data_IF_090159446019
#
_entry.id   IF_090159446019
#
_cell.length_a   1.000
_cell.length_b   1.000
_cell.length_c   1.000
_cell.angle_alpha   90.00
_cell.angle_beta   90.00
_cell.angle_gamma   90.00
#
_symmetry.space_group_name_H-M   'P 1'
#
loop_
_entity.id
_entity.type
_entity.pdbx_description
1 polymer ?
#
# COMPACT_ATOMS: atom_id res chain seq x y z
N UNK A 1 -5.91 -4.70 34.26
CA UNK A 1 -5.58 -5.97 33.12
C UNK A 1 -6.51 -6.12 32.14
N UNK A 2 -7.03 -6.59 31.73
CA UNK A 2 -7.92 -6.89 30.63
C UNK A 2 -7.80 -5.60 29.32
N UNK A 3 -7.60 -4.15 28.93
CA UNK A 3 -7.74 -3.45 28.22
C UNK A 3 -6.30 -4.14 27.33
N UNK A 4 -5.23 -3.90 27.67
CA UNK A 4 -4.00 -4.12 27.40
C UNK A 4 -4.12 -5.56 26.48
N UNK A 5 -4.45 -6.33 27.02
CA UNK A 5 -4.67 -8.15 26.43
C UNK A 5 -5.33 -8.13 25.54
N UNK A 6 -7.12 -7.15 25.63
CA UNK A 6 -7.62 -7.18 24.35
C UNK A 6 -6.99 -6.30 23.26
N UNK A 7 -6.13 -5.31 23.25
CA UNK A 7 -4.93 -4.49 22.78
C UNK A 7 -4.40 -5.41 21.68
N UNK A 8 -3.97 -6.47 22.41
CA UNK A 8 -2.22 -6.81 22.06
C UNK A 8 -3.20 -8.07 21.03
N UNK A 9 -4.21 -9.07 21.64
CA UNK A 9 -5.01 -9.66 20.87
C UNK A 9 -5.20 -9.33 19.52
N UNK A 10 -6.27 -8.31 19.66
CA UNK A 10 -6.43 -7.63 18.28
C UNK A 10 -5.28 -7.24 16.96
N UNK A 11 -4.23 -6.37 17.88
CA UNK A 11 -3.03 -6.72 16.83
C UNK A 11 -2.57 -7.61 16.24
N UNK A 12 -2.79 -8.83 16.95
CA UNK A 12 -1.78 -9.93 16.44
C UNK A 12 -3.13 -10.38 15.36
N UNK A 13 -4.61 -10.42 15.70
CA UNK A 13 -5.92 -11.31 14.77
C UNK A 13 -5.58 -10.10 13.39
N UNK A 14 -5.57 -8.67 13.69
CA UNK A 14 -5.36 -7.84 12.49
C UNK A 14 -3.91 -8.39 11.66
N UNK A 15 -3.12 -8.42 12.19
CA UNK A 15 -1.95 -8.40 11.16
C UNK A 15 -1.49 -9.94 10.94
N UNK A 16 -2.09 -10.91 11.56
CA UNK A 16 -2.43 -12.10 10.84
C UNK A 16 -2.97 -12.12 9.60
N UNK A 17 -4.07 -11.59 9.67
CA UNK A 17 -5.37 -11.13 8.64
C UNK A 17 -5.12 -10.66 7.56
N UNK A 18 -3.90 -8.79 7.57
CA UNK A 18 -3.24 -8.50 6.94
C UNK A 18 -2.49 -9.12 6.39
N UNK A 19 -1.30 -9.76 6.58
CA UNK A 19 -0.28 -11.03 6.40
C UNK A 19 -0.77 -11.68 5.12
N UNK A 20 -1.70 -12.50 5.45
CA UNK A 20 -2.33 -13.55 4.73
C UNK A 20 -2.83 -12.56 3.57
N UNK A 21 -4.06 -11.37 3.59
CA UNK A 21 -4.87 -11.20 2.61
C UNK A 21 -3.32 -10.51 1.30
N UNK A 22 -2.30 -10.04 2.41
CA UNK A 22 -1.55 -8.94 1.07
C UNK A 22 -0.30 -10.09 0.49
N UNK A 23 -0.20 -11.54 1.39
CA UNK A 23 0.87 -12.14 0.57
C UNK A 23 -0.07 -12.94 -0.48
N UNK A 24 -1.27 -13.45 -0.25
CA UNK A 24 -2.63 -13.91 -0.95
C UNK A 24 -2.31 -13.03 -2.27
N UNK A 25 -2.61 -11.80 -2.42
CA UNK A 25 -2.78 -10.23 -2.80
C UNK A 25 -1.08 -10.51 -3.97
N UNK A 26 -0.03 -10.48 -3.70
CA UNK A 26 1.01 -10.18 -3.66
C UNK A 26 1.27 -11.84 -4.87
N UNK A 27 0.88 -12.68 -4.24
CA UNK A 27 1.10 -13.93 -4.99
C UNK A 27 0.34 -13.88 -6.09
N UNK A 28 -1.10 -13.48 -6.35
CA UNK A 28 -1.91 -13.78 -7.28
C UNK A 28 -1.72 -13.18 -8.56
N UNK A 29 -0.76 -11.90 -8.60
CA UNK A 29 -0.19 -11.61 -9.97
C UNK A 29 0.67 -12.88 -10.95
N UNK A 30 1.60 -12.67 -9.94
CA UNK A 30 2.79 -13.94 -10.72
C UNK A 30 1.80 -15.31 -10.84
N UNK A 31 0.69 -15.82 -9.71
CA UNK A 31 0.63 -17.51 -10.19
C UNK A 31 -0.56 -16.68 -11.61
N UNK A 32 -1.21 -15.94 -11.62
CA UNK A 32 -2.09 -15.71 -12.92
C UNK A 32 -1.11 -15.48 -14.44
N UNK A 33 0.08 -14.91 -14.32
CA UNK A 33 0.82 -14.81 -15.45
C UNK A 33 1.32 -16.18 -15.78
N UNK A 34 1.76 -17.13 -14.58
CA UNK A 34 2.03 -18.07 -14.83
C UNK A 34 1.03 -19.49 -15.60
N UNK A 35 -0.59 -19.32 -14.81
CA UNK A 35 -1.19 -19.96 -15.32
C UNK A 35 -1.98 -19.72 -16.87
N UNK A 36 -1.56 -18.21 -17.34
CA UNK A 36 -1.96 -17.81 -18.35
C UNK A 36 -1.33 -18.50 -19.48
N UNK A 37 0.19 -18.39 -19.24
CA UNK A 37 0.66 -19.12 -20.05
C UNK A 37 0.86 -20.64 -19.94
N UNK A 38 0.65 -21.39 -18.76
CA UNK A 38 0.29 -22.61 -19.20
C UNK A 38 -0.55 -23.43 -19.32
N UNK A 39 -1.71 -22.30 -19.48
CA UNK A 39 -2.92 -23.09 -20.07
C UNK A 39 -3.10 -22.06 -21.86
N UNK A 40 -2.31 -21.75 -22.32
CA UNK A 40 -2.63 -20.87 -23.39
C UNK A 40 -1.60 -20.92 -24.42
N UNK A 41 -0.25 -21.45 -23.54
CA UNK A 41 1.07 -21.16 -24.04
C UNK A 41 1.56 -19.53 -24.81
N UNK A 42 0.83 -18.53 -24.70
CA UNK A 42 0.62 -17.56 -24.86
C UNK A 42 1.47 -16.47 -24.06
N UNK A 43 2.49 -15.63 -23.64
CA UNK A 43 3.23 -14.65 -22.55
C UNK A 43 1.72 -13.85 -22.58
N UNK A 44 1.17 -13.33 -23.50
CA UNK A 44 0.35 -12.10 -23.71
C UNK A 44 -1.13 -12.59 -22.84
N UNK A 45 -1.39 -13.95 -22.51
CA UNK A 45 -2.95 -14.00 -21.59
C UNK A 45 -2.44 -13.82 -20.51
N UNK A 46 -1.37 -14.68 -19.53
CA UNK A 46 -0.85 -13.90 -18.77
C UNK A 46 -0.84 -12.74 -18.21
N UNK A 47 -0.04 -11.54 -18.88
CA UNK A 47 0.39 -10.20 -18.92
C UNK A 47 -1.49 -9.26 -18.95
N UNK A 48 -2.10 -10.11 -19.76
CA UNK A 48 -3.16 -9.24 -19.81
C UNK A 48 -4.44 -9.67 -18.61
N UNK A 49 -4.19 -10.81 -18.03
CA UNK A 49 -4.90 -11.39 -16.73
C UNK A 49 -4.20 -10.34 -15.76
N UNK A 50 -2.71 -10.18 -15.50
CA UNK A 50 -2.10 -9.50 -14.71
C UNK A 50 -2.35 -7.31 -14.95
N UNK A 51 -2.52 -7.24 -15.94
CA UNK A 51 -2.76 -5.81 -16.18
C UNK A 51 -4.60 -5.42 -16.07
N UNK A 52 -5.29 -6.51 -16.21
CA UNK A 52 -6.47 -6.44 -16.01
C UNK A 52 -6.85 -6.31 -14.59
N UNK A 53 -6.13 -7.32 -13.53
CA UNK A 53 -6.16 -6.95 -12.38
C UNK A 53 -5.55 -5.60 -11.39
N UNK A 54 -4.43 -5.12 -12.09
CA UNK A 54 -3.87 -4.03 -11.37
C UNK A 54 -4.67 -2.78 -12.17
N UNK A 55 -4.94 -2.61 -13.36
CA UNK A 55 -6.04 -1.74 -13.68
C UNK A 55 -7.30 -1.16 -13.13
N UNK A 56 -7.86 -2.13 -12.69
CA UNK A 56 -9.29 -2.14 -11.82
C UNK A 56 -8.90 -2.12 -10.57
N UNK A 57 -7.80 -2.69 -10.00
CA UNK A 57 -7.44 -2.48 -8.84
C UNK A 57 -6.75 -0.78 -8.35
N UNK A 58 -6.65 0.08 -9.13
CA UNK A 58 -6.14 1.78 -9.63
C UNK A 58 -7.33 1.97 -9.45
N UNK A 59 -8.38 1.72 -10.24
CA UNK A 59 -10.09 2.68 -10.40
C UNK A 59 -10.84 1.79 -9.36
N UNK A 60 -10.55 0.88 -8.81
CA UNK A 60 -12.06 0.31 -7.77
C UNK A 60 -11.97 1.02 -6.52
N UNK A 61 -10.52 1.54 -6.11
CA UNK A 61 -10.09 2.38 -4.59
C UNK A 61 -11.27 3.14 -3.99
N UNK A 62 -11.14 4.36 -4.95
CA UNK A 62 -12.18 5.52 -5.10
C UNK A 62 -13.78 5.32 -4.37
N UNK A 63 -14.27 4.04 -5.04
CA UNK A 63 -15.99 3.46 -4.71
C UNK A 63 -15.47 2.30 -3.72
N UNK A 64 -14.46 1.71 -3.38
CA UNK A 64 -14.74 0.94 -2.59
C UNK A 64 -14.48 1.98 -1.29
N UNK A 65 -13.61 2.56 -1.01
CA UNK A 65 -13.25 3.13 0.17
C UNK A 65 -14.62 3.80 0.63
N UNK A 66 -15.32 4.53 -0.29
CA UNK A 66 -16.57 5.43 -0.35
C UNK A 66 -17.92 4.16 0.57
N UNK A 67 -17.62 3.13 -0.01
CA UNK A 67 -18.91 2.01 0.26
C UNK A 67 -18.29 1.70 1.34
N UNK A 68 -16.74 1.60 2.39
CA UNK A 68 -15.96 0.93 3.33
C UNK A 68 -16.99 1.87 4.55
N UNK A 69 -16.50 3.77 4.23
CA UNK A 69 -16.85 5.01 4.96
C UNK A 69 -18.59 4.85 5.13
N UNK A 70 -19.01 4.48 4.45
CA UNK A 70 -21.07 4.54 4.70
C UNK A 70 -21.55 3.65 5.11
N UNK A 71 -20.84 2.52 5.81
CA UNK A 71 -21.10 1.38 5.87
C UNK A 71 -21.08 1.36 7.47
N UNK A 72 -22.43 1.38 8.20
CA UNK A 72 -22.65 1.09 9.63
C UNK A 72 -21.64 -0.27 9.87
N UNK A 73 -21.07 -1.43 8.60
CA UNK A 73 -20.82 -2.45 9.20
C UNK A 73 -19.34 -2.79 8.13
N UNK A 74 -18.87 -1.79 8.37
CA UNK A 74 -17.31 -1.78 7.68
C UNK A 74 -16.89 -2.96 7.51
N UNK A 75 -16.29 -3.85 8.53
CA UNK A 75 -16.17 -5.12 8.82
C UNK A 75 -16.88 -6.27 8.23
N UNK A 76 -17.81 -6.12 7.91
CA UNK A 76 -18.90 -6.97 6.93
C UNK A 76 -18.45 -6.71 5.48
N UNK A 77 -18.47 -5.33 4.81
CA UNK A 77 -18.23 -4.92 3.80
C UNK A 77 -16.72 -5.26 3.48
N UNK A 78 -15.95 -4.93 4.23
CA UNK A 78 -14.38 -5.49 4.15
C UNK A 78 -14.11 -7.35 3.77
N UNK A 79 -14.82 -7.76 4.71
CA UNK A 79 -15.03 -9.63 4.94
C UNK A 79 -15.54 -9.66 3.62
N UNK A 80 -16.46 -9.18 2.93
CA UNK A 80 -17.48 -9.61 2.01
C UNK A 80 -16.24 -9.57 0.80
N UNK A 81 -15.94 -8.46 0.61
CA UNK A 81 -15.17 -7.79 -0.80
C UNK A 81 -13.78 -8.36 -0.80
N UNK A 82 -13.16 -9.05 0.21
CA UNK A 82 -11.89 -10.11 0.45
C UNK A 82 -12.66 -11.18 -0.28
N UNK A 83 -13.54 -12.04 0.47
CA UNK A 83 -14.25 -13.17 -0.34
C UNK A 83 -14.81 -12.89 -1.68
N UNK A 84 -15.31 -11.77 -2.38
CA UNK A 84 -15.04 -11.78 -3.76
C UNK A 84 -13.98 -11.58 -4.47
N UNK A 85 -13.01 -11.35 -3.85
CA UNK A 85 -11.36 -10.99 -4.22
C UNK A 85 -11.31 -12.26 -4.43
N UNK A 86 -11.00 -13.12 -3.02
CA UNK A 86 -11.01 -14.96 -3.69
C UNK A 86 -11.34 -15.64 -4.40
N UNK A 87 -12.57 -15.41 -4.30
CA UNK A 87 -13.83 -16.15 -5.25
C UNK A 87 -13.45 -15.78 -6.91
N UNK A 88 -13.21 -14.26 -7.08
CA UNK A 88 -12.62 -13.94 -8.34
C UNK A 88 -11.36 -14.13 -8.96
N UNK A 89 -10.97 -14.53 -7.93
CA UNK A 89 -9.25 -15.01 -8.40
C UNK A 89 -9.35 -17.02 -8.81
N UNK A 90 -9.94 -17.25 -8.06
CA UNK A 90 -10.91 -18.78 -8.59
C UNK A 90 -11.69 -19.18 -9.89
N UNK A 91 -12.67 -17.56 -10.01
CA UNK A 91 -13.19 -17.47 -11.31
C UNK A 91 -12.60 -17.42 -12.21
N UNK A 92 -11.23 -16.52 -11.99
CA UNK A 92 -10.87 -16.59 -13.75
C UNK A 92 -10.24 -17.10 -13.88
N UNK A 93 -9.20 -18.23 -13.00
CA UNK A 93 -8.89 -19.43 -13.08
C UNK A 93 -9.48 -20.48 -13.99
N UNK A 94 -10.91 -20.79 -13.40
CA UNK A 94 -11.91 -21.81 -13.54
C UNK A 94 -12.37 -21.35 -15.42
N UNK A 95 -12.58 -19.85 -15.25
CA UNK A 95 -12.78 -19.27 -16.86
C UNK A 95 -11.83 -20.16 -18.28
N UNK A 96 -10.21 -19.41 -17.65
CA UNK A 96 -9.23 -19.35 -18.36
C UNK A 96 -8.99 -21.38 -18.98
N UNK A 97 -9.06 -21.01 -20.47
CA UNK A 97 -9.21 -22.10 -21.18
C UNK A 97 -10.63 -23.01 -21.63
N UNK A 98 -11.11 -22.39 -20.86
CA UNK A 98 -13.20 -22.84 -21.01
C UNK A 98 -13.78 -21.50 -21.64
N UNK A 99 -13.33 -20.45 -21.56
CA UNK A 99 -14.00 -19.41 -21.54
C UNK A 99 -13.25 -18.62 -23.29
N UNK A 100 -13.99 -17.78 -24.04
CA UNK A 100 -12.76 -16.93 -24.46
C UNK A 100 -12.33 -16.01 -23.68
N UNK A 101 -10.87 -15.67 -24.23
CA UNK A 101 -10.17 -15.25 -22.99
C UNK A 101 -10.10 -13.34 -22.99
N UNK A 102 -11.24 -12.92 -24.10
CA UNK A 102 -11.52 -11.59 -23.41
C UNK A 102 -12.66 -11.59 -22.26
N UNK A 103 -13.61 -12.33 -22.22
CA UNK A 103 -14.77 -13.10 -21.17
C UNK A 103 -13.70 -13.33 -19.52
N UNK A 104 -12.78 -13.88 -19.79
CA UNK A 104 -11.91 -14.04 -18.79
C UNK A 104 -11.49 -12.70 -18.47
N UNK A 105 -10.80 -12.23 -19.54
CA UNK A 105 -10.23 -10.76 -18.94
C UNK A 105 -11.31 -10.19 -18.34
N UNK A 106 -12.40 -10.07 -18.73
CA UNK A 106 -13.50 -9.18 -18.14
C UNK A 106 -13.67 -9.54 -16.13
N UNK A 107 -13.82 -11.30 -15.73
CA UNK A 107 -13.20 -11.46 -14.80
C UNK A 107 -12.62 -11.35 -14.09
N UNK A 108 -11.42 -11.00 -14.92
CA UNK A 108 -9.79 -10.69 -13.81
C UNK A 108 -10.43 -8.77 -13.33
N UNK A 109 -10.68 -8.23 -14.64
CA UNK A 109 -11.13 -6.75 -14.68
C UNK A 109 -12.26 -6.87 -13.16
N UNK A 110 -13.28 -7.18 -13.43
CA UNK A 110 -14.02 -7.60 -12.25
C UNK A 110 -13.92 -7.88 -10.40
N UNK A 111 -12.39 -8.57 -10.80
CA UNK A 111 -12.09 -9.31 -9.71
C UNK A 111 -11.12 -7.95 -8.96
N UNK A 112 -10.21 -7.38 -9.74
CA UNK A 112 -9.67 -5.96 -9.53
C UNK A 112 -10.07 -5.12 -8.90
N UNK A 113 -11.39 -4.94 -9.23
CA UNK A 113 -12.14 -3.62 -8.50
C UNK A 113 -12.10 -3.78 -6.56
N UNK A 114 -12.04 -5.50 -6.86
CA UNK A 114 -11.92 -5.78 -4.91
C UNK A 114 -10.58 -5.51 -4.32
N UNK A 115 -9.33 -5.68 -5.17
CA UNK A 115 -7.71 -5.12 -4.87
C UNK A 115 -7.91 -4.17 -3.33
N UNK A 116 -8.30 -2.65 -3.31
CA UNK A 116 -8.11 -1.90 -2.31
C UNK A 116 -8.75 -2.44 -1.40
N UNK A 117 -9.59 -3.31 -1.23
CA UNK A 117 -9.77 -4.06 0.43
C UNK A 117 -8.87 -5.04 1.07
N UNK A 118 -7.47 -5.43 0.09
CA UNK A 118 -6.41 -5.56 0.82
C UNK A 118 -5.93 -4.86 1.21
N UNK A 119 -5.38 -3.78 0.44
CA UNK A 119 -4.31 -2.68 0.43
C UNK A 119 -5.04 -1.34 1.52
N UNK A 120 -5.68 -0.41 1.13
CA UNK A 120 -6.29 0.36 2.00
C UNK A 120 -7.58 0.54 2.49
N UNK A 121 -8.33 -0.20 1.98
CA UNK A 121 -9.36 -1.11 3.01
C UNK A 121 -9.02 -1.43 4.37
N UNK A 122 -8.42 -2.37 4.27
CA UNK A 122 -7.55 -3.20 5.17
C UNK A 122 -6.84 -1.90 6.69
N UNK A 123 -6.02 -1.28 5.91
CA UNK A 123 -5.33 0.07 6.46
C UNK A 123 -6.17 0.74 7.66
N UNK A 124 -6.98 1.17 6.42
CA UNK A 124 -7.82 2.01 7.38
C UNK A 124 -8.85 1.89 8.32
N UNK A 125 -8.43 0.01 8.80
CA UNK A 125 -9.08 -0.36 10.41
C UNK A 125 -8.23 -0.28 11.24
N UNK A 126 -7.11 0.30 10.86
CA UNK A 126 -5.93 0.06 12.26
C UNK A 126 -6.24 0.91 12.98
N UNK A 127 -6.96 1.94 12.68
CA UNK A 127 -7.55 2.86 14.28
C UNK A 127 -8.47 2.10 15.44
N UNK A 128 -8.84 1.63 14.67
CA UNK A 128 -10.35 0.71 15.59
C UNK A 128 -9.34 -0.04 16.53
N UNK A 129 -8.68 -0.59 16.47
CA UNK A 129 -7.74 -1.53 17.39
C UNK A 129 -6.94 -0.76 18.07
N UNK A 130 -6.19 -0.04 17.30
CA UNK A 130 -4.50 0.74 18.10
C UNK A 130 -5.29 2.58 18.30
N UNK A 131 -4.81 3.02 19.16
CA UNK A 131 -4.98 4.54 19.59
C UNK A 131 -4.57 5.43 20.26
N UNK A 132 -4.21 6.40 19.86
CA UNK A 132 -3.31 7.57 20.99
C UNK A 132 -1.96 7.40 20.46
N UNK A 133 -0.94 6.69 20.82
CA UNK A 133 0.81 6.67 20.75
C UNK A 133 1.08 5.68 20.39
N UNK A 134 0.25 4.69 20.30
CA UNK A 134 0.55 3.54 19.69
C UNK A 134 0.28 3.18 18.17
N UNK A 135 -0.48 4.27 17.95
CA UNK A 135 -1.22 4.35 16.24
C UNK A 135 0.51 4.35 15.47
N UNK A 136 1.39 4.89 16.14
CA UNK A 136 2.93 4.90 15.31
C UNK A 136 3.24 3.72 14.77
N UNK A 137 3.59 2.72 15.97
CA UNK A 137 3.86 1.79 16.03
C UNK A 137 3.20 0.21 15.12
N UNK A 138 1.79 0.51 15.63
CA UNK A 138 0.73 -0.21 14.98
C UNK A 138 0.82 -0.26 13.35
N UNK A 139 0.96 1.40 12.89
CA UNK A 139 1.40 1.77 11.39
C UNK A 139 2.55 1.13 10.66
N UNK A 140 3.57 1.31 11.69
CA UNK A 140 4.88 0.35 11.33
C UNK A 140 4.76 -1.28 11.01
N UNK A 141 3.48 -1.81 12.01
CA UNK A 141 3.43 -3.07 12.28
C UNK A 141 3.17 -3.39 10.88
N UNK A 142 1.86 -2.52 10.32
CA UNK A 142 1.05 -2.54 9.14
C UNK A 142 2.26 -2.47 7.71
N UNK A 143 3.20 -1.49 8.12
CA UNK A 143 3.51 -1.58 6.60
C UNK A 143 4.49 -2.46 6.29
N UNK A 144 5.09 -3.36 8.09
CA UNK A 144 5.73 -4.63 7.85
C UNK A 144 5.07 -5.74 7.18
N UNK A 145 3.88 -5.77 7.10
CA UNK A 145 3.05 -6.51 6.70
C UNK A 145 3.12 -6.70 5.04
N UNK A 146 3.11 -5.54 4.33
CA UNK A 146 3.44 -5.24 2.95
C UNK A 146 5.27 -5.79 2.63
N UNK A 147 5.91 -5.67 3.69
CA UNK A 147 6.94 -5.62 3.11
C UNK A 147 7.53 -7.36 2.83
N UNK A 148 6.82 -8.34 4.11
CA UNK A 148 6.44 -9.69 4.00
C UNK A 148 5.81 -9.88 3.10
N UNK A 149 4.39 -9.65 2.76
CA UNK A 149 3.97 -9.85 1.28
C UNK A 149 4.63 -10.02 -0.27
N UNK A 150 5.30 -8.79 -0.40
CA UNK A 150 6.02 -8.51 -1.19
C UNK A 150 7.22 -9.13 -1.48
N UNK A 151 7.89 -9.98 -0.11
CA UNK A 151 8.95 -10.55 -0.67
C UNK A 151 8.52 -12.03 -0.52
N UNK A 152 7.42 -12.76 0.32
CA UNK A 152 7.02 -14.27 0.20
C UNK A 152 5.72 -14.41 -0.93
N UNK A 153 5.35 -13.57 -1.03
CA UNK A 153 4.02 -13.58 -2.35
C UNK A 153 4.54 -14.43 -3.55
N UNK A 154 5.69 -13.28 -4.43
CA UNK A 154 6.22 -13.69 -5.75
C UNK A 154 7.18 -15.34 -5.52
N UNK A 155 7.62 -15.03 -4.33
CA UNK A 155 8.48 -16.57 -3.86
C UNK A 155 7.58 -17.57 -3.95
N UNK A 156 6.54 -17.41 -2.92
CA UNK A 156 5.23 -18.83 -2.84
C UNK A 156 4.88 -18.99 -4.27
N UNK A 157 4.25 -18.04 -5.14
CA UNK A 157 3.62 -17.90 -6.20
C UNK A 157 4.93 -19.23 -7.39
N UNK A 158 5.83 -18.97 -7.54
CA UNK A 158 7.04 -19.67 -8.30
C UNK A 158 7.67 -21.01 -7.58
N UNK A 159 7.36 -21.03 -6.24
CA UNK A 159 8.10 -22.32 -5.45
C UNK A 159 6.52 -23.50 -5.68
N UNK A 160 5.20 -22.97 -5.64
CA UNK A 160 4.22 -23.63 -5.52
C UNK A 160 3.53 -24.16 -6.88
N UNK A 161 4.10 -22.74 -8.31
CA UNK A 161 3.84 -23.49 -9.66
C UNK A 161 5.06 -24.03 -10.06
N UNK A 162 6.21 -24.24 -9.41
CA UNK A 162 7.05 -25.14 -10.04
C UNK A 162 6.60 -26.51 -9.50
N UNK A 163 6.05 -26.84 -8.47
CA UNK A 163 6.26 -28.05 -7.96
C UNK A 163 4.65 -28.55 -7.92
N UNK A 164 3.47 -28.60 -7.25
CA UNK A 164 2.16 -28.58 -7.71
C UNK A 164 1.65 -27.72 -9.23
N UNK A 165 1.82 -27.42 -8.97
CA UNK A 165 1.47 -26.73 -11.17
C UNK A 165 0.84 -25.09 -10.41
N UNK A 166 0.81 -24.10 -11.81
CA UNK A 166 0.31 -22.85 -12.05
C UNK A 166 -1.25 -22.85 -11.43
N UNK A 167 -2.07 -23.75 -11.42
CA UNK A 167 -3.61 -23.79 -11.37
C UNK A 167 -3.26 -24.19 -9.71
N UNK A 168 -2.50 -24.74 -8.93
CA UNK A 168 -2.47 -24.79 -7.25
C UNK A 168 -2.14 -23.36 -6.90
N UNK A 169 -0.80 -22.59 -7.43
CA UNK A 169 -0.40 -21.44 -7.14
C UNK A 169 -1.50 -20.83 -6.81
N UNK A 170 -2.24 -19.94 -8.27
CA UNK A 170 -3.68 -19.29 -7.92
C UNK A 170 -4.83 -19.79 -6.54
N UNK A 171 -4.78 -21.25 -6.46
CA UNK A 171 -5.92 -21.76 -5.55
C UNK A 171 -5.17 -21.43 -4.10
N UNK A 172 -3.66 -21.54 -4.19
CA UNK A 172 -3.23 -20.75 -2.73
C UNK A 172 -3.12 -19.70 -2.55
N UNK A 173 -2.68 -18.71 -3.78
CA UNK A 173 -3.29 -17.00 -3.62
C UNK A 173 -4.95 -16.70 -2.93
N UNK A 174 -5.86 -16.86 -4.10
CA UNK A 174 -7.09 -17.16 -3.48
C UNK A 174 -7.49 -17.71 -1.81
N UNK A 175 -6.58 -18.96 -1.10
CA UNK A 175 -6.96 -19.16 -0.07
C UNK A 175 -6.11 -19.02 0.72
N UNK A 176 -4.76 -18.01 0.97
CA UNK A 176 -4.48 -16.93 1.19
C UNK A 176 -5.44 -15.42 1.51
N UNK A 177 -5.97 -15.21 0.67
CA UNK A 177 -7.25 -13.97 0.91
C UNK A 177 -8.07 -14.41 1.89
N UNK A 178 -9.18 -15.63 1.23
CA UNK A 178 -9.75 -16.13 1.97
C UNK A 178 -9.78 -16.24 3.32
N UNK A 179 -8.42 -16.90 3.79
CA UNK A 179 -8.07 -16.65 5.29
C UNK A 179 -8.32 -15.78 6.16
N UNK A 180 -7.80 -14.49 5.58
CA UNK A 180 -8.30 -13.05 5.96
C UNK A 180 -9.40 -12.67 6.49
N UNK A 181 -10.64 -13.30 5.77
CA UNK A 181 -11.96 -13.21 6.02
C UNK A 181 -12.36 -13.22 7.63
N UNK A 182 -11.74 -14.14 8.28
CA UNK A 182 -12.31 -14.44 9.88
C UNK A 182 -11.82 -13.24 10.62
N UNK A 183 -10.46 -12.69 10.40
CA UNK A 183 -9.94 -11.82 10.73
C UNK A 183 -10.82 -10.44 10.81
N UNK A 184 -11.33 -9.76 9.29
CA UNK A 184 -12.10 -8.86 9.21
C UNK A 184 -13.23 -8.98 9.55
N UNK A 185 -14.13 -10.09 9.76
CA UNK A 185 -15.33 -10.54 10.67
C UNK A 185 -14.91 -10.14 12.39
N UNK A 186 -13.84 -10.76 12.72
CA UNK A 186 -13.34 -10.02 14.16
C UNK A 186 -13.44 -8.61 14.37
N UNK A 187 -12.79 -7.80 13.56
CA UNK A 187 -13.10 -6.36 13.71
C UNK A 187 -14.26 -5.96 14.57
N UNK A 188 -15.10 -6.50 14.40
CA UNK A 188 -16.63 -6.40 14.87
C UNK A 188 -16.67 -6.23 16.47
N UNK A 189 -15.73 -6.65 17.22
CA UNK A 189 -15.39 -6.77 18.38
C UNK A 189 -15.03 -6.08 18.84
N UNK A 190 -14.36 -4.81 17.95
CA UNK A 190 -13.92 -3.58 18.35
C UNK A 190 -15.18 -2.25 17.92
N UNK A 191 -14.46 -1.21 18.94
CA UNK A 191 -15.31 0.28 18.84
C UNK A 191 -15.95 0.06 17.26
N UNK A 192 -17.23 0.60 16.97
CA UNK A 192 -17.51 1.21 15.79
C UNK A 192 -16.66 2.06 15.03
N UNK A 193 -16.85 2.17 13.47
CA UNK A 193 -16.20 3.41 12.88
C UNK A 193 -17.31 4.17 13.14
N UNK A 194 -16.31 5.85 13.28
CA UNK A 194 -17.01 6.76 13.05
C UNK A 194 -18.61 7.23 12.98
N UNK A 195 -19.35 7.69 12.99
CA UNK A 195 -20.78 7.82 12.48
C UNK A 195 -20.67 8.12 10.41
N UNK A 196 -21.43 6.97 9.91
CA UNK A 196 -21.32 7.87 9.04
C UNK A 196 -21.50 9.45 8.15
N UNK A 197 -20.86 9.88 7.95
CA UNK A 197 -20.70 10.98 7.34
C UNK A 197 -22.32 11.76 6.41
N UNK A 198 -22.73 12.93 6.36
CA UNK A 198 -23.69 13.08 5.72
C UNK A 198 -24.30 12.18 4.88
N UNK A 199 -25.49 11.86 4.16
CA UNK A 199 -25.82 10.54 3.28
C UNK A 199 -25.72 11.57 1.82
N UNK A 200 -24.56 11.80 1.11
CA UNK A 200 -24.19 12.14 0.22
C UNK A 200 -24.75 11.34 -1.18
N UNK A 201 -25.46 11.74 -2.58
CA UNK A 201 -25.24 10.86 -3.66
C UNK A 201 -23.83 10.23 -3.64
N UNK A 202 -23.72 9.12 -4.44
CA UNK A 202 -22.42 8.66 -4.78
C UNK A 202 -21.38 9.18 -5.38
N UNK A 203 -21.91 9.85 -6.28
CA UNK A 203 -21.06 11.23 -6.91
C UNK A 203 -20.28 12.08 -6.40
N UNK A 204 -21.30 12.49 -5.45
CA UNK A 204 -21.08 13.87 -4.59
C UNK A 204 -19.82 12.93 -3.41
N UNK A 205 -19.99 11.86 -2.56
CA UNK A 205 -19.20 11.44 -1.77
C UNK A 205 -17.92 10.86 -2.52
N UNK A 206 -17.67 10.51 -3.52
CA UNK A 206 -16.32 10.42 -4.65
C UNK A 206 -15.92 11.74 -4.69
N UNK A 207 -16.68 12.68 -5.07
CA UNK A 207 -16.02 13.97 -5.02
C UNK A 207 -15.59 14.62 -3.38
N UNK A 208 -15.96 14.43 -2.71
CA UNK A 208 -15.56 14.78 -1.28
C UNK A 208 -14.81 14.09 -0.83
N UNK A 209 -14.22 12.68 -1.48
CA UNK A 209 -13.39 12.53 -1.28
C UNK A 209 -11.96 12.92 -1.80
N UNK A 210 -12.26 13.05 -2.75
CA UNK A 210 -10.73 14.00 -4.22
C UNK A 210 -10.80 15.04 -3.01
N UNK A 211 -11.85 15.69 -3.05
CA UNK A 211 -11.88 17.46 -2.46
C UNK A 211 -10.62 16.98 -1.26
N UNK A 212 -11.02 16.32 -0.66
CA UNK A 212 -10.74 16.10 1.12
C UNK A 212 -9.28 15.96 0.89
N UNK A 213 -8.48 15.19 -0.08
CA UNK A 213 -6.78 15.08 -0.34
C UNK A 213 -6.85 16.22 -0.87
N UNK A 214 -7.26 16.69 -2.01
CA UNK A 214 -7.20 18.17 -2.45
C UNK A 214 -6.72 19.07 -1.89
N UNK A 215 -7.80 19.25 -0.43
CA UNK A 215 -7.99 20.68 0.17
C UNK A 215 -7.19 20.71 1.13
N UNK A 216 -6.61 19.77 1.28
CA UNK A 216 -6.22 19.15 3.24
C UNK A 216 -4.37 18.82 3.03
N UNK A 217 -4.06 20.29 2.97
CA UNK A 217 -2.43 20.27 2.24
C UNK A 217 -1.78 19.15 2.68
N UNK A 218 -1.71 18.16 4.44
CA UNK A 218 -0.63 17.31 4.19
C UNK A 218 -1.58 16.10 3.74
N UNK A 219 -2.55 16.08 3.65
CA UNK A 219 -3.27 14.43 2.50
C UNK A 219 -2.69 14.36 1.07
N UNK A 220 -3.04 16.28 0.48
CA UNK A 220 -2.05 16.25 -0.75
C UNK A 220 -1.08 15.92 -0.86
N UNK A 221 -0.15 16.49 0.24
CA UNK A 221 1.50 16.59 -0.11
C UNK A 221 1.96 14.70 -0.10
N UNK A 222 0.89 14.23 1.01
CA UNK A 222 1.54 12.87 1.18
C UNK A 222 0.42 12.15 0.05
N UNK A 223 0.18 12.05 -0.52
CA UNK A 223 -0.73 11.63 -1.80
C UNK A 223 0.52 11.90 -2.73
N UNK A 224 0.45 13.25 -3.67
CA UNK A 224 1.02 13.76 -4.52
C UNK A 224 2.71 13.13 -4.60
N UNK A 225 2.99 12.90 -3.42
CA UNK A 225 4.95 12.39 -3.23
C UNK A 225 4.80 11.18 -3.28
N UNK A 226 3.81 10.16 -2.61
CA UNK A 226 3.72 8.68 -2.81
C UNK A 226 3.60 8.03 -4.27
N UNK A 227 3.04 9.23 -5.00
CA UNK A 227 2.56 8.63 -6.81
C UNK A 227 3.58 8.66 -7.66
N UNK A 228 3.90 9.99 -7.21
CA UNK A 228 5.22 10.27 -7.69
C UNK A 228 6.43 9.24 -7.63
N UNK A 229 6.34 9.59 -6.26
CA UNK A 229 7.79 8.70 -6.05
C UNK A 229 7.82 6.88 -6.39
N UNK A 230 6.65 6.28 -6.32
CA UNK A 230 6.22 5.20 -6.90
C UNK A 230 6.27 4.59 -8.63
N UNK A 231 5.72 5.80 -9.07
CA UNK A 231 6.42 5.80 -11.11
C UNK A 231 7.95 5.58 -10.54
N UNK A 232 8.93 6.30 -10.39
CA UNK A 232 10.28 6.16 -10.05
C UNK A 232 10.49 4.67 -9.28
N UNK A 233 10.00 4.10 -8.49
CA UNK A 233 9.74 2.65 -8.08
C UNK A 233 9.38 1.61 -9.26
N UNK A 234 8.56 1.82 -9.91
CA UNK A 234 7.96 1.26 -10.87
C UNK A 234 9.08 0.90 -12.07
N UNK A 235 9.58 2.02 -12.23
CA UNK A 235 10.51 2.19 -13.31
C UNK A 235 12.15 1.34 -12.95
N UNK A 236 12.04 1.33 -11.50
CA UNK A 236 13.32 0.52 -10.83
C UNK A 236 13.10 -0.93 -11.13
N UNK A 237 11.94 -1.20 -10.55
CA UNK A 237 11.29 -2.90 -10.52
C UNK A 237 12.01 -3.26 -12.06
N UNK A 238 11.37 -2.36 -13.08
CA UNK A 238 11.28 -3.15 -14.80
C UNK A 238 12.58 -3.07 -15.51
N UNK A 239 13.64 -1.87 -14.30
CA UNK A 239 15.14 -2.03 -14.78
C UNK A 239 15.58 -3.17 -14.02
N UNK A 240 15.35 -3.96 -13.58
CA UNK A 240 15.93 -5.33 -12.28
C UNK A 240 16.23 -6.06 -13.05
N UNK A 241 15.77 -6.80 -14.38
CA UNK A 241 16.36 -7.92 -15.03
C UNK A 241 17.66 -7.68 -16.02
N UNK A 242 17.70 -6.30 -16.31
CA UNK A 242 18.47 -5.56 -17.36
C UNK A 242 19.76 -5.08 -16.46
N UNK A 243 19.60 -4.98 -15.02
CA UNK A 243 20.79 -4.95 -13.74
C UNK A 243 21.37 -6.10 -13.56
N UNK A 244 20.75 -7.23 -13.67
CA UNK A 244 21.01 -8.37 -13.40
C UNK A 244 21.57 -9.31 -14.54
N UNK A 245 21.51 -8.70 -15.79
CA UNK A 245 22.13 -9.47 -16.88
C UNK A 245 23.50 -8.48 -17.47
N UNK A 246 23.36 -7.09 -16.86
CA UNK A 246 24.40 -6.16 -17.49
C UNK A 246 25.50 -6.17 -16.28
N UNK A 247 25.14 -6.15 -14.60
CA UNK A 247 25.79 -5.82 -13.86
C UNK A 247 26.55 -7.16 -13.06
N UNK A 248 25.25 -7.84 -13.13
CA UNK A 248 25.85 -9.51 -12.22
C UNK A 248 26.04 -10.34 -12.92
N UNK A 249 25.86 -10.59 -14.38
CA UNK A 249 26.07 -11.44 -15.47
C UNK A 249 25.12 -12.59 -15.55
N UNK A 250 23.72 -12.10 -15.33
CA UNK A 250 22.28 -12.76 -15.22
C UNK A 250 20.82 -11.88 -15.87
N UNK A 251 20.05 -12.13 -16.38
CA UNK A 251 19.00 -11.45 -16.29
C UNK A 251 18.75 -11.97 -14.82
N UNK A 252 18.15 -13.20 -14.43
CA UNK A 252 17.59 -14.18 -13.65
C UNK A 252 18.04 -13.69 -11.80
N UNK A 253 19.12 -12.87 -11.96
CA UNK A 253 19.63 -11.85 -10.77
C UNK A 253 19.16 -10.51 -10.52
N UNK A 254 18.47 -10.44 -11.45
CA UNK A 254 17.08 -9.42 -11.26
C UNK A 254 16.65 -9.36 -10.11
N UNK A 255 15.79 -10.98 -9.85
CA UNK A 255 15.00 -11.46 -8.98
C UNK A 255 15.83 -10.89 -7.73
N UNK A 256 17.32 -11.10 -7.95
CA UNK A 256 17.85 -11.00 -6.08
C UNK A 256 17.16 -9.62 -6.03
N UNK A 257 17.97 -8.41 -6.66
CA UNK A 257 17.56 -6.79 -6.78
C UNK A 257 16.66 -7.04 -5.92
N UNK A 258 15.43 -7.18 -6.39
CA UNK A 258 13.97 -7.07 -5.80
C UNK A 258 13.86 -7.84 -4.67
N UNK A 259 14.48 -9.12 -4.35
CA UNK A 259 14.55 -9.71 -3.09
C UNK A 259 15.43 -8.63 -1.76
N UNK A 260 15.97 -8.10 -2.14
CA UNK A 260 17.20 -6.96 -1.43
C UNK A 260 16.38 -5.91 -1.07
N UNK A 261 15.53 -5.62 -1.83
CA UNK A 261 14.69 -4.50 -2.14
C UNK A 261 13.37 -4.40 -1.03
N UNK A 262 13.22 -5.80 -0.97
CA UNK A 262 11.66 -6.25 -0.23
C UNK A 262 12.34 -6.33 1.06
N UNK A 263 13.54 -7.51 1.09
CA UNK A 263 14.41 -7.68 2.43
C UNK A 263 14.73 -6.62 3.37
N UNK A 264 15.37 -5.58 2.52
CA UNK A 264 15.66 -4.38 3.43
C UNK A 264 14.57 -3.59 3.97
N UNK A 265 13.63 -3.38 3.15
CA UNK A 265 12.50 -2.41 3.79
C UNK A 265 11.80 -3.66 4.65
N UNK A 266 11.86 -4.60 4.96
CA UNK A 266 11.59 -5.70 6.25
C UNK A 266 11.89 -5.05 7.02
N UNK A 267 13.61 -5.20 6.78
CA UNK A 267 14.19 -5.01 8.14
C UNK A 267 14.04 -3.48 8.95
N UNK A 268 14.02 -2.47 7.99
CA UNK A 268 13.78 -1.42 8.23
C UNK A 268 12.36 -0.94 8.85
N UNK A 269 11.60 -1.78 8.59
CA UNK A 269 10.01 -1.65 9.02
C UNK A 269 9.72 -2.33 10.13
N UNK A 270 10.52 -3.28 10.74
CA UNK A 270 10.52 -4.50 11.84
C UNK A 270 11.62 -3.31 12.77
N UNK A 271 12.56 -2.65 12.37
CA UNK A 271 13.53 -1.81 13.40
C UNK A 271 12.20 -0.29 13.93
N UNK A 272 11.65 -0.28 12.76
CA UNK A 272 10.71 0.97 13.45
C UNK A 272 9.33 0.62 14.11
N UNK A 273 9.25 -0.65 13.88
CA UNK A 273 7.80 -1.21 15.07
C UNK A 273 8.35 -1.47 16.48
N UNK A 274 9.73 -1.61 16.25
CA UNK A 274 10.37 -2.27 17.27
C UNK A 274 10.92 -1.09 17.76
N UNK A 275 11.53 0.13 17.51
CA UNK A 275 11.85 1.10 18.19
C UNK A 275 11.07 2.34 17.84
N UNK A 276 9.61 2.30 17.82
CA UNK A 276 8.74 3.62 17.27
C UNK A 276 9.46 5.24 17.78
N UNK A 277 10.00 5.94 16.80
CA UNK A 277 10.98 6.88 16.79
C UNK A 277 9.43 8.06 16.87
N UNK A 278 9.52 9.33 18.24
CA UNK A 278 8.72 10.03 18.18
C UNK A 278 9.42 11.37 17.41
N UNK A 279 9.12 11.05 15.73
CA UNK A 279 9.44 12.06 15.01
C UNK A 279 8.11 12.90 14.46
N UNK A 280 8.81 13.80 13.35
CA UNK A 280 7.34 14.15 12.76
C UNK A 280 7.36 13.08 11.50
N UNK A 281 5.96 12.53 11.40
CA UNK A 281 6.10 11.55 9.83
C UNK A 281 6.70 12.27 8.75
N UNK A 282 6.26 13.37 8.56
CA UNK A 282 6.39 13.99 7.57
C UNK A 282 7.92 14.45 6.72
N UNK A 283 8.45 14.60 8.49
CA UNK A 283 10.38 14.77 7.60
C UNK A 283 10.57 13.48 6.88
N UNK A 284 10.29 12.19 7.96
CA UNK A 284 10.50 10.90 7.06
C UNK A 284 10.15 10.88 6.01
N UNK A 285 8.48 11.17 5.21
CA UNK A 285 8.55 11.01 3.74
C UNK A 285 9.61 11.78 2.98
N UNK A 286 10.00 13.03 3.23
CA UNK A 286 11.31 13.59 2.50
C UNK A 286 12.16 12.90 2.40
N UNK A 287 12.52 12.67 4.16
CA UNK A 287 13.98 11.76 3.92
C UNK A 287 14.37 10.87 3.19
N UNK A 288 13.02 9.75 3.31
CA UNK A 288 13.03 8.67 2.75
C UNK A 288 12.84 8.43 1.28
N UNK A 289 11.95 9.25 0.80
CA UNK A 289 12.10 10.13 -0.54
C UNK A 289 13.53 10.43 -1.35
N UNK A 290 14.55 11.22 -0.42
CA UNK A 290 15.45 11.74 -0.89
C UNK A 290 16.49 10.73 -1.01
N UNK A 291 16.44 9.50 -0.09
CA UNK A 291 16.92 7.98 0.22
C UNK A 291 16.95 7.32 -0.66
N UNK A 292 15.50 6.97 -1.42
CA UNK A 292 15.14 6.14 -2.34
C UNK A 292 15.90 6.58 -3.49
N UNK A 293 15.70 8.00 -4.08
CA UNK A 293 16.19 8.66 -5.20
C UNK A 293 17.56 8.94 -5.28
N UNK A 294 18.58 8.92 -4.46
CA UNK A 294 19.60 8.91 -4.34
C UNK A 294 20.39 7.35 -4.50
N UNK A 295 19.69 6.25 -4.13
CA UNK A 295 19.80 5.23 -4.52
C UNK A 295 19.27 4.80 -5.78
N UNK A 296 18.47 5.19 -6.25
CA UNK A 296 17.91 4.71 -8.19
C UNK A 296 19.60 5.74 -8.46
N UNK A 297 19.92 6.64 -8.14
CA UNK A 297 21.16 7.28 -8.95
C UNK A 297 22.37 6.77 -8.73
N UNK A 298 22.51 6.50 -7.56
CA UNK A 298 23.78 5.38 -7.23
C UNK A 298 23.83 4.26 -7.83
N UNK A 299 22.49 2.94 -7.85
CA UNK A 299 21.98 1.91 -8.76
C UNK A 299 22.48 2.23 -10.52
N UNK A 300 22.01 3.22 -10.85
CA UNK A 300 22.48 3.76 -12.29
C UNK A 300 24.05 3.67 -12.86
N UNK A 301 25.11 4.38 -11.71
CA UNK A 301 26.68 4.56 -11.51
C UNK A 301 27.16 3.41 -11.41
N UNK A 302 26.40 2.42 -10.16
CA UNK A 302 27.91 1.40 -9.64
C UNK A 302 27.78 0.37 -10.19
N UNK A 303 28.67 -0.06 -10.16
CA UNK A 303 29.55 -1.08 -10.98
C UNK A 303 29.21 -2.59 -10.14
N UNK A 304 28.46 -3.50 -10.70
CA UNK A 304 28.76 -5.18 -10.29
C UNK A 304 27.71 -5.18 -8.76
N UNK A 305 28.49 -5.64 -8.33
CA UNK A 305 27.48 -6.17 -6.93
C UNK A 305 27.07 -4.77 -5.87
N UNK A 306 27.99 -3.80 -6.00
CA UNK A 306 27.70 -2.75 -5.80
C UNK A 306 25.80 -1.81 -5.99
N UNK A 307 25.75 -2.59 -7.06
CA UNK A 307 24.67 -2.05 -7.77
C UNK A 307 22.99 -2.59 -6.46
N UNK A 308 24.05 -3.98 -5.80
CA UNK A 308 23.16 -4.72 -4.74
C UNK A 308 22.98 -3.57 -3.26
N UNK A 309 24.37 -3.04 -3.16
CA UNK A 309 24.11 -1.98 -2.48
C UNK A 309 23.45 -1.24 -2.29
N UNK A 310 23.69 -0.41 -2.99
CA UNK A 310 22.77 0.40 -3.56
C UNK A 310 21.08 0.67 -3.63
N UNK A 311 20.73 -0.87 -4.16
CA UNK A 311 19.19 -0.50 -4.30
C UNK A 311 18.85 -1.51 -2.76
N UNK A 312 19.95 -1.94 -2.08
CA UNK A 312 19.30 -2.28 -0.45
C UNK A 312 19.16 -0.74 0.25
N UNK A 313 19.90 0.06 -0.07
CA UNK A 313 19.82 1.69 0.72
C UNK A 313 17.92 1.64 -0.05
N UNK A 314 18.01 1.53 -1.13
CA UNK A 314 16.83 2.22 -2.15
C UNK A 314 15.24 1.69 -1.00
N UNK A 315 15.80 0.00 -0.89
CA UNK A 315 14.86 -0.62 0.31
C UNK A 315 14.59 -0.27 1.51
N UNK A 316 15.50 -0.01 2.02
CA UNK A 316 15.91 0.60 3.57
C UNK A 316 14.98 1.95 3.62
N UNK A 317 14.75 2.89 2.27
CA UNK A 317 14.10 3.81 2.94
C UNK A 317 12.55 4.09 2.46
N UNK A 318 12.45 2.70 1.47
CA UNK A 318 11.13 2.18 1.03
C UNK A 318 9.76 2.42 2.33
N UNK A 319 10.04 1.06 3.31
CA UNK A 319 9.65 0.84 4.72
C UNK A 319 9.76 1.80 5.25
N UNK A 320 10.04 2.69 5.98
CA UNK A 320 9.96 4.26 6.54
C UNK A 320 9.23 5.12 5.97
N UNK A 321 9.10 5.18 4.53
CA UNK A 321 8.25 5.87 3.84
C UNK A 321 7.23 5.13 3.86
N UNK A 322 6.57 4.48 3.61
CA UNK A 322 5.04 3.89 3.22
C UNK A 322 4.64 3.91 4.90
N UNK A 323 5.41 3.62 6.30
CA UNK A 323 5.13 3.67 7.53
C UNK A 323 5.06 5.00 7.82
N UNK A 324 5.73 6.46 7.14
CA UNK A 324 5.23 7.57 7.33
C UNK A 324 3.94 8.42 6.46
N UNK A 325 3.83 7.35 5.28
CA UNK A 325 2.77 7.84 4.59
C UNK A 325 1.47 7.35 5.42
N UNK A 326 1.33 6.03 5.89
CA UNK A 326 0.01 5.80 6.45
C UNK A 326 -0.49 6.93 7.98
N UNK A 327 1.13 7.03 9.01
CA UNK A 327 1.16 7.96 9.83
C UNK A 327 0.22 9.64 9.56
N UNK A 328 0.56 9.92 8.49
CA UNK A 328 0.31 11.16 8.22
C UNK A 328 -1.16 11.20 7.61
N UNK A 329 -1.59 9.81 7.08
CA UNK A 329 -3.23 9.81 6.76
C UNK A 329 -3.99 9.42 7.62
N UNK A 330 -3.52 8.52 8.75
CA UNK A 330 -4.07 8.75 9.66
C UNK A 330 -4.66 9.86 10.85
N UNK A 331 -3.26 10.78 10.57
CA UNK A 331 -3.20 12.18 11.62
C UNK A 331 -4.34 12.47 11.03
N UNK A 332 -4.78 13.01 9.88
CA UNK A 332 -5.54 13.86 8.79
C UNK A 332 -6.51 13.66 8.57
N UNK A 333 -7.00 12.56 8.49
CA UNK A 333 -8.38 12.04 7.32
C UNK A 333 -9.47 11.70 8.43
N UNK A 334 -9.97 12.88 8.17
CA UNK A 334 -11.72 12.66 8.70
C UNK A 334 -11.50 11.54 9.28
N UNK A 335 -12.91 10.53 10.34
CA UNK A 335 -12.91 9.26 10.70
C UNK A 335 -13.61 8.87 9.85
N UNK A 336 -14.74 9.48 8.95
CA UNK A 336 -16.11 9.33 8.28
C UNK A 336 -15.33 9.38 6.98
N UNK A 337 -14.00 9.48 6.50
CA UNK A 337 -13.63 9.34 5.16
C UNK A 337 -12.08 8.71 5.28
N UNK A 338 -12.24 8.02 5.82
CA UNK A 338 -10.63 7.42 6.25
C UNK A 338 -10.50 6.10 5.35
N UNK A 339 -11.69 5.21 5.14
CA UNK A 339 -11.84 4.47 3.82
C UNK A 339 -11.54 5.20 2.92
N UNK A 340 -12.36 5.64 2.21
CA UNK A 340 -12.13 6.56 0.88
C UNK A 340 -10.64 6.87 0.47
N UNK A 341 -9.89 7.60 1.52
CA UNK A 341 -8.99 8.61 1.37
C UNK A 341 -7.62 7.25 1.68
N UNK A 342 -7.55 6.18 2.24
CA UNK A 342 -6.55 5.21 2.19
C UNK A 342 -6.85 4.42 0.96
N UNK A 343 -7.80 4.22 0.42
CA UNK A 343 -8.04 3.46 -0.84
C UNK A 343 -7.58 4.20 -1.92
N UNK A 344 -8.28 5.56 -2.11
CA UNK A 344 -8.10 6.58 -3.15
C UNK A 344 -6.54 6.55 -2.71
N UNK A 345 -5.74 6.61 -2.21
CA UNK A 345 -4.76 6.74 -1.81
C UNK A 345 -3.52 5.48 -2.37
N UNK A 346 -4.05 4.71 -2.52
CA UNK A 346 -3.61 2.85 -2.62
C UNK A 346 -3.38 2.72 -4.28
N UNK A 347 -4.51 3.13 -4.65
CA UNK A 347 -5.10 3.40 -6.15
C UNK A 347 -4.32 4.37 -6.92
N UNK A 348 -4.37 5.28 -6.22
CA UNK A 348 -3.64 6.57 -7.14
C UNK A 348 -1.69 5.98 -6.96
N UNK A 349 -1.54 5.34 -5.90
CA UNK A 349 -0.13 4.91 -5.85
C UNK A 349 0.30 3.51 -7.00
N UNK A 350 -0.46 2.67 -6.98
CA UNK A 350 -0.45 2.01 -7.89
C UNK A 350 -0.79 2.23 -8.97
N UNK A 351 -1.69 3.46 -9.61
CA UNK A 351 -1.43 4.16 -11.38
C UNK A 351 -0.43 4.36 -11.24
N UNK A 352 0.41 5.40 -10.37
CA UNK A 352 1.55 5.59 -10.83
C UNK A 352 2.70 4.75 -11.05
N UNK A 353 3.12 3.66 -10.05
CA UNK A 353 3.77 2.51 -10.34
C UNK A 353 3.58 2.10 -11.89
N UNK A 354 2.29 1.49 -11.90
CA UNK A 354 2.45 1.15 -13.00
C UNK A 354 2.59 2.16 -14.60
N UNK A 355 2.39 3.12 -14.74
CA UNK A 355 2.68 4.57 -15.37
C UNK A 355 4.03 4.20 -15.63
N UNK A 356 4.59 4.43 -14.15
CA UNK A 356 6.51 4.47 -14.61
C UNK A 356 7.12 2.81 -14.71
N UNK A 357 6.01 2.20 -14.64
CA UNK A 357 6.70 0.51 -15.23
C UNK A 357 6.26 0.49 -16.45
N UNK A 358 5.53 1.45 -17.26
CA UNK A 358 5.34 1.43 -18.76
C UNK A 358 6.24 2.51 -19.12
N UNK A 359 6.44 3.33 -18.27
CA UNK A 359 7.62 4.45 -19.22
C UNK A 359 9.00 3.42 -19.27
N UNK A 360 9.58 2.59 -18.17
CA UNK A 360 10.25 1.90 -18.21
C UNK A 360 10.76 1.19 -19.10
N UNK A 361 9.62 0.37 -19.52
CA UNK A 361 10.10 -0.61 -20.81
C UNK A 361 10.54 -0.01 -22.49
N UNK A 362 10.58 0.73 -23.21
CA UNK A 362 11.34 1.21 -23.64
C UNK A 362 12.47 1.75 -23.72
N UNK A 363 12.68 2.81 -22.54
CA UNK A 363 13.85 3.46 -21.84
C UNK A 363 15.02 2.48 -21.62
N UNK A 364 14.66 1.35 -21.04
CA UNK A 364 15.39 0.41 -20.47
C UNK A 364 16.19 -0.30 -21.45
N UNK A 365 15.45 -0.46 -22.61
CA UNK A 365 16.24 -0.82 -23.40
C UNK A 365 16.98 -0.38 -24.35
N UNK A 366 16.81 0.82 -24.32
CA UNK A 366 18.23 1.76 -24.99
C UNK A 366 18.97 1.98 -23.97
N UNK A 367 18.38 2.25 -22.61
CA UNK A 367 20.01 2.60 -21.48
C UNK A 367 19.51 2.78 -20.08
N UNK A 368 19.78 1.64 -19.29
CA UNK A 368 18.96 1.14 -18.46
C UNK A 368 19.64 1.88 -17.32
N UNK A 369 20.64 2.95 -17.30
CA UNK A 369 21.40 4.08 -16.70
C UNK A 369 20.72 5.08 -16.66
N UNK A 370 19.89 5.75 -18.42
CA UNK A 370 19.13 6.63 -18.37
C UNK A 370 17.69 6.23 -17.60
N UNK A 371 17.16 5.31 -17.69
CA UNK A 371 15.86 4.70 -16.87
C UNK A 371 16.27 4.96 -15.63
N UNK A 372 17.24 4.78 -14.69
CA UNK A 372 17.57 5.17 -13.42
C UNK A 372 17.57 6.41 -13.06
N UNK A 373 18.06 7.24 -13.94
CA UNK A 373 18.54 8.79 -13.43
C UNK A 373 17.04 9.34 -13.92
N UNK A 374 16.47 9.33 -14.68
CA UNK A 374 14.76 9.19 -14.84
C UNK A 374 13.88 9.27 -13.63
N UNK A 375 14.08 7.52 -13.16
CA UNK A 375 13.61 7.17 -11.66
C UNK A 375 13.55 8.28 -10.52
N UNK A 376 14.96 8.35 -10.59
CA UNK A 376 15.89 9.36 -9.42
C UNK A 376 15.32 10.79 -9.77
N UNK A 377 14.90 11.07 -11.04
CA UNK A 377 14.07 12.39 -10.90
C UNK A 377 12.78 12.62 -10.82
N UNK A 378 12.09 11.31 -11.00
CA UNK A 378 10.90 11.32 -10.29
C UNK A 378 11.03 11.36 -9.05
N UNK A 379 12.10 11.21 -8.28
CA UNK A 379 12.09 11.00 -6.56
C UNK A 379 12.43 12.10 -6.37
N UNK A 380 13.52 13.22 -6.74
CA UNK A 380 13.28 14.57 -6.59
C UNK A 380 12.26 15.15 -7.35
N UNK A 381 11.46 15.09 -8.10
CA UNK A 381 9.86 15.78 -8.00
C UNK A 381 9.46 15.52 -7.27
N UNK A 382 9.15 14.29 -6.19
CA UNK A 382 8.27 13.88 -5.50
C UNK A 382 8.84 14.95 -4.36
N UNK A 383 10.24 14.87 -4.08
CA UNK A 383 10.64 15.73 -3.05
C UNK A 383 10.51 17.04 -3.13
N UNK A 384 10.67 17.95 -4.23
CA UNK A 384 9.74 19.16 -4.58
C UNK A 384 8.92 19.40 -4.45
N UNK A 385 7.80 18.73 -5.12
CA UNK A 385 6.39 18.54 -4.72
C UNK A 385 5.87 18.80 -3.15
N UNK A 386 6.57 17.60 -2.53
CA UNK A 386 7.04 17.44 -1.23
C UNK A 386 6.90 19.25 -0.06
N UNK A 387 7.76 19.62 -0.66
CA UNK A 387 7.99 21.28 -0.39
C UNK A 387 7.65 22.15 -0.63
N UNK A 388 7.00 22.26 -1.96
CA UNK A 388 6.22 23.43 -2.17
C UNK A 388 4.73 23.13 -2.14
N UNK A 389 4.04 22.13 -1.27
CA UNK A 389 2.85 21.99 -0.71
C UNK A 389 2.94 22.55 0.64
N UNK A 390 3.31 23.46 0.83
CA UNK A 390 3.50 24.15 2.34
C UNK A 390 2.28 24.32 3.17
N UNK A 391 2.14 23.43 4.36
CA UNK A 391 1.37 23.85 5.37
C UNK A 391 1.10 25.44 5.32
N UNK A 392 -0.33 25.83 5.31
CA UNK A 392 -0.92 26.80 5.76
C UNK A 392 -0.36 26.83 7.60
N UNK A 393 0.45 27.93 8.33
CA UNK A 393 0.42 27.85 9.55
C UNK A 393 -0.77 28.21 10.18
N UNK A 394 -1.74 26.94 10.68
CA UNK A 394 -2.70 27.86 11.53
C UNK A 394 -2.44 28.64 12.18
N UNK A 395 -2.53 29.94 12.24
CA UNK A 395 -2.30 30.67 13.10
C UNK A 395 -2.72 30.01 15.29
N UNK A 396 -1.85 30.29 15.74
CA UNK A 396 -1.85 30.06 17.04
C UNK A 396 -3.16 30.13 17.22
N UNK A 397 -4.23 29.48 17.98
CA UNK A 397 -5.48 30.26 18.84
C UNK A 397 -5.10 30.88 19.65
N UNK A 398 -5.35 32.11 19.99
CA UNK A 398 -4.90 33.05 21.18
C UNK A 398 -5.65 32.64 22.20
N UNK A 399 -4.62 32.31 23.14
CA UNK A 399 -4.72 31.55 24.58
C UNK A 399 -5.80 31.98 24.82
N UNK A 400 -6.21 30.90 25.78
CA UNK A 400 -7.25 31.40 26.56
C UNK A 400 -6.77 31.80 27.78
N UNK A 401 -6.75 33.05 27.97
CA UNK A 401 -6.65 33.95 29.05
C UNK A 401 -6.63 32.94 30.11
N UNK A 402 -6.32 32.61 30.99
CA UNK A 402 -6.81 32.15 32.55
C UNK A 402 -7.46 33.44 33.35
N UNK A 403 -8.62 33.18 33.14
CA UNK A 403 -9.62 34.05 33.82
C UNK A 403 -9.22 33.68 35.17
N UNK A 404 -8.18 34.52 36.00
CA UNK A 404 -8.17 34.31 37.30
C UNK A 404 -9.62 34.66 38.01
N UNK A 405 -10.03 33.87 38.72
CA UNK A 405 -11.58 34.32 39.47
C UNK A 405 -10.54 34.41 40.74
N UNK A 406 -10.60 35.69 41.04
CA UNK A 406 -10.48 36.29 42.41
C UNK A 406 -11.74 36.10 43.16
N UNK A 407 -11.88 34.85 43.68
CA UNK A 407 -13.34 35.00 45.16
C UNK A 407 -12.41 35.91 46.17
N UNK A 408 -12.83 37.28 46.28
CA UNK A 408 -13.10 37.36 47.59
C UNK A 408 -14.40 37.17 47.94
N UNK A 409 -13.52 36.41 49.48
CA UNK A 409 -14.81 35.96 50.94
C UNK A 409 -15.04 37.46 51.33
N UNK A 410 -16.32 37.78 51.56
CA UNK A 410 -16.90 38.78 52.62
C UNK A 410 -16.56 37.90 53.81
N UNK A 411 -16.20 38.92 54.61
CA UNK A 411 -15.81 38.48 55.99
C UNK A 411 -17.02 38.63 57.16
N UNK A 412 -17.69 38.04 57.83
CA UNK A 412 -19.07 37.58 58.80
C UNK A 412 -18.15 38.11 59.87
N UNK A 413 -19.01 39.38 60.31
CA UNK A 413 -19.25 39.58 61.29
C UNK A 413 -20.22 39.23 61.88
N UNK A 414 -20.14 38.94 63.44
CA UNK A 414 -21.25 38.77 64.73
C UNK A 414 -22.15 37.08 64.22
#
# INVERSE_FOLDING_TARGET
MNSRYQVVRGLRGYLAGATAARAGDEMSGPALLLLGFAVTGRPAAGSGLLASLMIAGAVGGPVFGALLDRSRRPDRVLAAALAAYALGIVAVQAALGRLPLTATIGIALATGLFNPAVAGGWTAQLPRIVTGGELSRGSALDALTYSVASLAGPALAALVAAGPGARVAVLTAAALVALAVPAACSLSRYPAAPAPGPALPPHRQLAAGFAAIATRRPLLRATVTSVVSYAGIGMLIVCCPVLGEQRLGAASRGALLISVIAAASLITNAIAARRPRRGQPDIRVLASTLVIGASMAAAALAPGWLTVAAVAVGGAGEGPQLTALFAVRHREAPGHMRGQIFTTAASLKIAGMSAGAALAGPLAGHSVTACLLIAAGFELCAATAYLLIRERRRPASPGRASRGTTAESPARSE
#
